data_IF_224388205326
#
_entry.id   IF_224388205326
#
_cell.length_a   1.000
_cell.length_b   1.000
_cell.length_c   1.000
_cell.angle_alpha   90.00
_cell.angle_beta   90.00
_cell.angle_gamma   90.00
#
_symmetry.space_group_name_H-M   'P 1'
#
loop_
_entity.id
_entity.type
_entity.pdbx_description
1 polymer ?
#
# COMPACT_ATOMS: atom_id res chain seq x y z
N UNK A 1 4.87 -5.47 -5.02
CA UNK A 1 3.49 -6.03 -5.18
C UNK A 1 2.70 -6.80 -5.48
N UNK A 2 2.75 -7.07 -6.63
CA UNK A 2 2.27 -8.55 -6.95
C UNK A 2 2.58 -9.87 -6.76
N UNK A 3 3.77 -10.01 -5.65
CA UNK A 3 3.99 -11.14 -5.36
C UNK A 3 3.16 -11.31 -4.02
N UNK A 4 3.08 -9.77 -3.07
CA UNK A 4 2.26 -10.01 -2.27
C UNK A 4 0.82 -10.61 -1.97
N UNK A 5 0.39 -9.39 -3.01
CA UNK A 5 -1.11 -10.02 -3.89
C UNK A 5 -1.29 -10.77 -4.12
N UNK A 6 -0.42 -12.09 -4.23
CA UNK A 6 -0.31 -13.23 -5.32
C UNK A 6 -0.99 -13.70 -6.69
N UNK A 7 -0.46 -12.55 -7.60
CA UNK A 7 -0.40 -12.71 -9.05
C UNK A 7 0.63 -13.27 -9.54
N UNK A 8 1.30 -13.43 -9.07
CA UNK A 8 2.91 -14.27 -9.58
C UNK A 8 2.63 -15.71 -9.22
N UNK A 9 2.57 -16.43 -10.00
CA UNK A 9 2.75 -18.07 -9.70
C UNK A 9 3.95 -18.72 -9.96
N UNK A 10 4.71 -19.13 -8.87
CA UNK A 10 6.05 -19.59 -9.04
C UNK A 10 6.63 -20.56 -7.68
N UNK A 11 7.69 -20.20 -8.06
CA UNK A 11 8.21 -20.35 -6.48
C UNK A 11 8.69 -20.10 -6.30
N UNK A 12 9.36 -19.77 -4.41
CA UNK A 12 10.03 -18.55 -4.16
C UNK A 12 11.12 -17.67 -4.34
N UNK A 13 11.73 -18.33 -4.52
CA UNK A 13 13.17 -18.29 -5.63
C UNK A 13 12.81 -17.41 -6.65
N UNK A 14 11.86 -17.42 -7.83
CA UNK A 14 12.06 -16.93 -9.15
C UNK A 14 10.40 -16.15 -9.11
N UNK A 15 10.17 -15.46 -8.13
CA UNK A 15 8.83 -14.81 -8.19
C UNK A 15 9.47 -13.59 -8.58
N UNK A 16 10.41 -12.59 -8.21
CA UNK A 16 10.67 -11.57 -9.02
C UNK A 16 10.63 -11.46 -10.36
N UNK A 17 11.80 -12.45 -10.89
CA UNK A 17 11.87 -12.84 -12.55
C UNK A 17 10.79 -13.09 -13.13
N UNK A 18 9.56 -14.27 -12.61
CA UNK A 18 8.21 -14.07 -13.05
C UNK A 18 7.14 -12.84 -13.46
N UNK A 19 7.84 -11.70 -12.11
CA UNK A 19 7.21 -10.53 -12.36
C UNK A 19 7.63 -9.66 -13.02
N UNK A 20 8.57 -9.53 -13.22
CA UNK A 20 9.62 -9.01 -14.65
C UNK A 20 9.07 -9.44 -15.91
N UNK A 21 8.89 -10.88 -15.85
CA UNK A 21 8.28 -11.31 -17.35
C UNK A 21 6.99 -10.61 -17.44
N UNK A 22 5.76 -10.50 -16.68
CA UNK A 22 4.77 -10.53 -16.64
C UNK A 22 4.83 -8.67 -16.86
N UNK A 23 5.53 -8.18 -16.49
CA UNK A 23 5.70 -6.42 -16.77
C UNK A 23 6.38 -6.12 -18.06
N UNK A 24 7.59 -7.00 -18.35
CA UNK A 24 7.84 -6.76 -19.86
C UNK A 24 6.53 -7.03 -20.73
N UNK A 25 5.73 -8.13 -20.77
CA UNK A 25 4.92 -8.68 -21.63
C UNK A 25 3.76 -7.48 -21.12
N UNK A 26 3.19 -7.05 -20.23
CA UNK A 26 2.20 -5.48 -20.34
C UNK A 26 2.87 -4.51 -21.03
N UNK A 27 3.97 -4.24 -21.27
CA UNK A 27 4.89 -3.15 -22.78
C UNK A 27 4.25 -3.56 -23.62
N UNK A 28 4.98 -4.63 -23.94
CA UNK A 28 4.78 -5.54 -25.03
C UNK A 28 3.38 -5.27 -25.87
N UNK A 29 2.12 -5.32 -24.84
CA UNK A 29 0.85 -5.71 -25.78
C UNK A 29 0.45 -3.80 -25.56
N UNK A 30 0.65 -3.12 -25.16
CA UNK A 30 0.71 -1.87 -24.81
C UNK A 30 -0.56 -1.47 -24.02
N UNK A 31 -0.39 -2.47 -23.00
CA UNK A 31 -1.45 -2.18 -21.57
C UNK A 31 -0.59 -1.11 -20.62
N UNK A 32 0.85 -1.04 -20.45
CA UNK A 32 1.35 -0.02 -19.85
C UNK A 32 2.99 0.57 -20.79
N UNK A 33 3.19 1.79 -20.55
CA UNK A 33 3.46 2.39 -20.84
C UNK A 33 5.21 2.86 -20.02
N UNK A 34 6.33 2.97 -19.90
CA UNK A 34 7.59 3.25 -18.94
C UNK A 34 7.10 4.74 -18.75
N UNK A 35 7.74 5.40 -17.77
CA UNK A 35 8.30 6.88 -18.16
C UNK A 35 9.53 6.78 -18.36
N UNK A 36 10.36 7.40 -19.38
CA UNK A 36 10.97 7.37 -19.78
C UNK A 36 11.87 8.47 -18.98
N UNK A 37 11.57 8.89 -18.34
CA UNK A 37 12.28 10.13 -17.06
C UNK A 37 12.75 9.40 -15.75
N UNK A 38 12.18 7.69 -15.61
CA UNK A 38 12.25 6.93 -14.32
C UNK A 38 13.38 5.69 -14.86
N UNK A 39 14.77 6.08 -14.84
CA UNK A 39 15.76 4.97 -14.99
C UNK A 39 15.20 3.85 -15.02
N UNK A 40 14.96 3.48 -13.88
CA UNK A 40 14.39 2.15 -13.48
C UNK A 40 12.92 1.39 -13.60
N UNK A 41 12.13 2.51 -14.32
CA UNK A 41 11.03 2.03 -14.86
C UNK A 41 10.38 2.14 -14.22
N UNK A 42 10.57 2.31 -12.90
CA UNK A 42 8.95 2.35 -11.85
C UNK A 42 7.53 3.07 -12.17
N UNK A 43 7.53 3.78 -13.07
CA UNK A 43 6.62 4.73 -13.17
C UNK A 43 6.42 4.16 -14.54
N UNK A 44 4.81 4.10 -14.88
CA UNK A 44 4.58 3.79 -15.91
C UNK A 44 3.01 4.51 -16.29
N UNK A 45 2.74 5.02 -17.15
CA UNK A 45 1.32 5.35 -17.94
C UNK A 45 0.28 4.33 -18.04
N UNK A 46 -0.63 4.48 -17.85
CA UNK A 46 -2.14 3.61 -18.81
C UNK A 46 -2.65 4.18 -19.47
N UNK A 47 -2.82 4.04 -20.97
CA UNK A 47 -3.80 4.64 -21.52
C UNK A 47 -5.23 4.60 -21.04
N UNK A 48 -5.59 5.59 -21.54
CA UNK A 48 -7.12 5.85 -21.06
C UNK A 48 -7.97 5.13 -21.28
N UNK A 49 -8.20 4.55 -22.16
CA UNK A 49 -8.77 3.22 -23.04
C UNK A 49 -8.69 2.10 -21.50
N UNK A 50 -7.35 1.73 -21.71
CA UNK A 50 -7.30 0.59 -21.21
C UNK A 50 -7.48 1.05 -19.07
N UNK A 51 -6.89 2.01 -18.87
CA UNK A 51 -7.43 2.37 -17.59
C UNK A 51 -8.88 2.32 -17.42
N UNK A 52 -9.62 3.03 -17.98
CA UNK A 52 -11.34 3.12 -17.95
C UNK A 52 -12.14 1.53 -17.92
N UNK A 53 -11.25 0.73 -18.69
CA UNK A 53 -11.54 -0.80 -18.67
C UNK A 53 -11.06 -1.16 -17.54
N UNK A 54 -9.78 -1.42 -16.95
CA UNK A 54 -9.33 -1.53 -15.74
C UNK A 54 -10.16 -0.86 -14.49
N UNK A 55 -10.55 -0.07 -14.28
CA UNK A 55 -11.64 0.51 -13.12
C UNK A 55 -13.02 -0.15 -13.35
N UNK A 56 -13.19 -0.20 -14.69
CA UNK A 56 -14.56 -0.77 -14.63
C UNK A 56 -14.38 -2.27 -14.12
N UNK A 57 -13.81 -3.36 -14.78
CA UNK A 57 -13.57 -4.52 -14.20
C UNK A 57 -13.48 -4.67 -12.64
N UNK A 58 -12.93 -3.98 -12.23
CA UNK A 58 -12.37 -4.11 -11.50
C UNK A 58 -13.21 -3.01 -9.62
N UNK A 59 -14.51 -2.78 -10.12
CA UNK A 59 -15.55 -1.72 -9.70
C UNK A 59 -16.20 -2.50 -8.28
N UNK A 60 -15.59 -3.43 -8.24
CA UNK A 60 -16.62 -4.28 -7.14
C UNK A 60 -15.79 -4.74 -5.86
N UNK A 61 -14.09 -4.44 -6.70
CA UNK A 61 -12.90 -5.15 -5.49
C UNK A 61 -12.17 -4.27 -5.00
N UNK A 62 -11.92 -2.66 -5.88
CA UNK A 62 -11.35 -2.18 -5.94
C UNK A 62 -11.90 -0.61 -5.86
N UNK A 63 -11.43 0.28 -5.31
CA UNK A 63 -11.67 1.95 -4.74
C UNK A 63 -10.54 2.40 -5.61
N UNK A 64 -10.58 3.32 -6.26
CA UNK A 64 -9.34 4.12 -6.50
C UNK A 64 -10.02 5.60 -6.38
N UNK A 65 -9.30 6.67 -5.35
CA UNK A 65 -9.83 8.01 -5.25
C UNK A 65 -8.90 9.17 -5.17
N UNK A 66 -9.64 10.14 -5.40
CA UNK A 66 -8.36 11.44 -5.57
C UNK A 66 -9.38 12.38 -4.65
N UNK A 67 -8.82 12.91 -3.74
CA UNK A 67 -9.25 14.10 -2.81
C UNK A 67 -10.07 15.00 -3.57
N UNK A 68 -10.57 15.51 -4.67
CA UNK A 68 -11.61 15.94 -5.31
C UNK A 68 -12.61 15.41 -5.58
N UNK A 69 -12.71 13.95 -5.35
CA UNK A 69 -13.86 13.34 -5.44
C UNK A 69 -14.91 13.26 -4.41
N UNK A 70 -16.07 14.00 -4.36
CA UNK A 70 -16.72 14.03 -3.71
C UNK A 70 -17.68 12.85 -2.94
N UNK A 71 -17.66 12.53 -2.33
CA UNK A 71 -18.61 11.11 -1.48
C UNK A 71 -17.51 9.71 -1.38
N UNK A 72 -15.97 9.96 -1.13
CA UNK A 72 -15.20 9.24 -1.12
C UNK A 72 -15.80 8.45 0.26
N UNK A 73 -16.30 8.48 1.32
CA UNK A 73 -16.52 8.26 2.87
C UNK A 73 -18.09 7.79 2.41
N UNK A 74 -18.93 8.12 1.91
CA UNK A 74 -20.11 7.29 1.70
C UNK A 74 -19.57 6.13 1.11
N UNK A 75 -19.27 5.75 -0.50
CA UNK A 75 -19.12 4.59 -1.35
C UNK A 75 -18.17 3.86 -0.21
N UNK A 76 -17.24 3.97 0.90
CA UNK A 76 -16.62 3.17 1.96
C UNK A 76 -17.92 2.24 2.66
N UNK A 77 -19.26 3.31 2.72
CA UNK A 77 -19.74 3.30 4.12
C UNK A 77 -20.38 1.91 3.20
N UNK A 78 -21.12 2.57 2.28
CA UNK A 78 -21.82 1.51 1.16
C UNK A 78 -21.27 0.15 0.77
N UNK A 79 -20.07 0.53 0.66
CA UNK A 79 -19.23 -1.07 -0.02
C UNK A 79 -18.26 -1.33 0.76
N UNK A 80 -17.73 -2.65 0.75
CA UNK A 80 -16.36 -3.38 1.12
C UNK A 80 -15.15 -3.48 -0.14
N UNK A 81 -14.07 -2.92 0.10
CA UNK A 81 -13.06 -3.54 -1.45
C UNK A 81 -12.35 -4.07 -0.40
N UNK A 82 -11.71 -4.92 -1.82
CA UNK A 82 -10.48 -5.35 -1.73
C UNK A 82 -8.99 -4.77 -1.83
N UNK A 83 -9.33 -3.81 -2.47
CA UNK A 83 -8.18 -2.72 -2.66
C UNK A 83 -8.80 -1.52 -3.07
N UNK A 84 -7.44 -1.00 -1.92
CA UNK A 84 -7.84 0.62 -2.08
C UNK A 84 -6.55 1.58 -2.15
N UNK A 85 -6.90 2.70 -3.10
CA UNK A 85 -5.73 3.54 -3.16
C UNK A 85 -6.00 4.92 -3.45
N UNK A 86 -5.55 5.71 -2.62
CA UNK A 86 -5.82 6.51 -2.42
C UNK A 86 -4.96 8.16 -2.80
N UNK A 87 -5.36 9.17 -3.27
CA UNK A 87 -3.90 9.90 -3.97
C UNK A 87 -4.62 11.35 -2.76
N UNK A 88 -4.20 12.23 -1.55
CA UNK A 88 -4.63 12.84 -1.05
C UNK A 88 -3.73 14.01 -1.30
N UNK A 89 -3.96 15.16 -1.81
CA UNK A 89 -3.52 16.69 -1.65
C UNK A 89 -3.98 17.41 -0.94
N UNK A 90 -2.60 17.67 0.09
CA UNK A 90 -2.92 18.98 1.17
C UNK A 90 -3.71 20.17 0.13
N UNK A 91 -5.27 20.01 0.79
CA UNK A 91 -5.81 21.35 1.02
C UNK A 91 -6.14 21.75 2.58
N UNK A 92 -6.43 22.54 2.49
CA UNK A 92 -6.62 23.47 3.87
C UNK A 92 -7.92 22.80 5.09
N UNK A 93 -8.71 22.08 4.03
CA UNK A 93 -10.09 22.13 4.70
C UNK A 93 -10.69 20.60 4.59
N UNK A 94 -10.33 19.29 3.78
CA UNK A 94 -10.76 18.23 3.65
C UNK A 94 -9.62 17.13 4.18
N UNK A 95 -8.55 17.04 5.13
CA UNK A 95 -7.77 15.64 5.05
C UNK A 95 -8.55 14.32 5.17
N UNK A 96 -8.47 13.30 4.82
CA UNK A 96 -9.16 11.88 5.06
C UNK A 96 -8.45 12.20 6.38
N UNK A 97 -9.37 11.32 7.33
CA UNK A 97 -8.78 10.36 8.37
C UNK A 97 -9.02 9.37 8.78
N UNK A 98 -8.18 8.46 9.10
CA UNK A 98 -7.33 7.24 9.26
C UNK A 98 -8.59 6.61 9.85
N UNK A 99 -9.73 6.83 10.58
CA UNK A 99 -10.72 6.09 11.40
C UNK A 99 -11.86 5.68 9.90
N UNK A 100 -12.33 6.44 9.05
CA UNK A 100 -13.02 6.35 8.02
C UNK A 100 -12.28 5.16 7.61
N UNK A 101 -11.01 4.30 6.98
CA UNK A 101 -10.57 3.54 6.80
C UNK A 101 -11.04 2.54 7.33
N UNK A 102 -11.12 1.73 8.62
CA UNK A 102 -11.72 1.28 9.88
C UNK A 102 -12.60 0.42 9.18
N UNK A 103 -13.61 0.97 8.85
CA UNK A 103 -14.85 0.52 7.63
C UNK A 103 -14.65 -0.73 6.91
N UNK A 104 -13.54 -0.92 6.63
CA UNK A 104 -13.43 -1.45 5.30
C UNK A 104 -12.04 -3.09 5.60
N UNK A 105 -13.10 -3.72 6.31
CA UNK A 105 -12.55 -5.06 7.27
C UNK A 105 -11.90 -6.10 6.05
N UNK A 106 -12.53 -5.97 4.99
CA UNK A 106 -11.89 -6.88 3.65
C UNK A 106 -10.67 -6.66 3.00
N UNK A 107 -10.20 -5.94 3.58
CA UNK A 107 -8.46 -4.68 2.66
C UNK A 107 -7.92 -5.78 2.47
N UNK A 108 -7.09 -6.12 1.55
CA UNK A 108 -5.89 -7.01 1.04
C UNK A 108 -4.45 -5.46 0.90
N UNK A 109 -5.43 -4.56 0.05
CA UNK A 109 -4.34 -3.67 -0.22
C UNK A 109 -4.55 -2.39 0.05
N UNK A 110 -3.41 -2.04 0.92
CA UNK A 110 -4.09 0.03 0.80
C UNK A 110 -2.73 0.71 0.08
N UNK A 111 -3.35 1.20 -0.29
CA UNK A 111 -2.11 2.35 -1.10
C UNK A 111 -2.60 4.21 -0.94
N UNK A 112 -1.92 4.89 0.07
CA UNK A 112 -2.12 6.03 0.42
C UNK A 112 -0.77 6.92 0.42
N UNK A 113 -1.42 8.08 -1.04
CA UNK A 113 -0.19 8.69 -1.17
C UNK A 113 -0.60 9.98 -0.86
N UNK A 114 -0.03 11.07 0.44
CA UNK A 114 -0.31 12.70 0.78
C UNK A 114 -1.09 11.98 2.11
N UNK A 115 -1.27 13.09 2.63
CA UNK A 115 -1.98 13.71 4.21
C UNK A 115 -2.61 12.35 4.60
N UNK A 116 -2.67 12.07 5.38
CA UNK A 116 -3.79 10.90 5.79
C UNK A 116 -3.47 11.59 7.36
N UNK A 117 -4.40 12.07 8.26
CA UNK A 117 -4.76 12.03 9.56
C UNK A 117 -5.39 11.43 10.37
N UNK A 118 -3.62 10.89 11.33
CA UNK A 118 -3.48 9.76 11.74
C UNK A 118 -3.55 10.25 13.29
N UNK A 119 -4.42 10.05 14.06
CA UNK A 119 -4.82 10.21 15.76
C UNK A 119 -3.77 9.41 16.44
N UNK A 120 -3.46 9.51 17.94
CA UNK A 120 -2.98 8.95 18.54
C UNK A 120 -4.14 7.75 19.31
N UNK A 121 -3.99 6.49 19.28
CA UNK A 121 -4.77 5.53 19.43
C UNK A 121 -5.47 4.74 18.60
N UNK A 122 -5.34 6.10 17.29
CA UNK A 122 -5.60 4.61 15.74
C UNK A 122 -4.69 3.25 15.71
N UNK A 123 -5.31 2.50 14.88
CA UNK A 123 -4.55 1.05 15.18
C UNK A 123 -4.92 0.63 13.20
N UNK A 124 -4.18 -0.91 12.97
CA UNK A 124 -4.84 -1.71 12.34
C UNK A 124 -5.23 -2.76 12.55
N UNK A 125 -6.50 -2.97 13.85
CA UNK A 125 -6.88 -4.25 14.39
C UNK A 125 -8.19 -4.40 13.13
N UNK A 126 -8.32 -3.17 12.45
CA UNK A 126 -9.44 -3.62 11.47
C UNK A 126 -9.27 -4.32 10.07
N UNK A 127 -7.68 -4.01 9.85
CA UNK A 127 -7.02 -4.36 8.48
C UNK A 127 -6.70 -6.02 8.71
N UNK A 128 -7.31 -6.64 9.34
CA UNK A 128 -6.71 -8.08 9.70
C UNK A 128 -6.42 -8.68 8.45
N UNK A 129 -6.79 -8.66 7.55
CA UNK A 129 -6.71 -8.98 6.20
C UNK A 129 -5.66 -8.61 5.00
N UNK A 130 -5.03 -7.30 5.41
CA UNK A 130 -4.56 -6.62 4.54
C UNK A 130 -2.63 -7.75 4.50
N UNK A 131 -2.11 -7.25 2.92
CA UNK A 131 -1.22 -8.17 2.54
C UNK A 131 -0.41 -6.94 2.42
N UNK A 132 -0.46 -5.90 1.78
CA UNK A 132 -0.35 -4.37 1.41
C UNK A 132 -0.60 -3.50 1.52
N UNK A 133 1.07 -2.84 2.68
CA UNK A 133 0.25 -1.85 2.69
C UNK A 133 1.22 -0.93 2.32
N UNK A 134 1.25 0.28 1.58
CA UNK A 134 1.97 1.88 0.87
C UNK A 134 1.37 2.78 1.61
N UNK A 135 2.15 3.44 2.44
CA UNK A 135 1.52 4.58 3.09
C UNK A 135 2.56 5.77 2.78
N UNK A 136 2.29 6.90 1.65
CA UNK A 136 3.64 7.73 1.54
C UNK A 136 3.15 9.25 2.18
N UNK A 137 4.22 10.25 2.64
CA UNK A 137 3.47 11.31 3.94
C UNK A 137 2.68 11.38 4.29
N UNK A 138 2.84 10.63 5.84
CA UNK A 138 1.95 10.12 6.41
C UNK A 138 2.71 10.44 8.37
N UNK A 139 1.63 11.18 9.22
CA UNK A 139 2.15 10.94 10.40
C UNK A 139 2.15 9.33 11.30
N UNK A 140 3.05 8.65 10.48
CA UNK A 140 2.80 7.28 10.86
C UNK A 140 3.03 6.65 12.35
N UNK A 141 3.85 7.61 13.05
CA UNK A 141 4.65 7.21 14.67
C UNK A 141 3.54 6.41 15.08
N UNK A 142 1.96 7.28 15.26
CA UNK A 142 1.13 6.74 16.13
C UNK A 142 0.69 5.27 15.98
N UNK A 143 1.19 4.98 14.10
CA UNK A 143 0.19 3.35 13.73
C UNK A 143 1.28 2.86 14.37
N UNK A 144 2.75 2.39 14.20
CA UNK A 144 3.97 2.00 14.62
C UNK A 144 3.57 0.63 15.27
N UNK A 145 3.49 0.81 16.38
CA UNK A 145 3.02 -0.57 17.65
C UNK A 145 1.92 -1.15 17.31
N UNK A 146 0.86 -0.70 16.69
CA UNK A 146 -0.23 -1.77 15.80
C UNK A 146 0.38 -2.37 14.90
N UNK A 147 1.65 -2.12 13.75
CA UNK A 147 1.81 -2.48 13.10
C UNK A 147 1.76 -4.22 13.05
N UNK A 148 2.48 -4.86 14.30
CA UNK A 148 2.20 -6.30 15.07
C UNK A 148 0.75 -7.00 14.56
N UNK A 149 -0.22 -5.97 14.43
CA UNK A 149 -1.51 -6.72 14.35
C UNK A 149 -1.66 -7.20 12.90
N UNK A 150 -1.14 -6.74 11.98
CA UNK A 150 -0.75 -7.20 10.34
C UNK A 150 -0.36 -8.18 10.29
N UNK A 151 -1.08 -9.28 11.06
CA UNK A 151 -0.46 -11.02 10.72
C UNK A 151 -0.42 -11.31 9.11
N UNK A 152 -0.93 -11.17 8.13
CA UNK A 152 -0.93 -11.46 7.20
C UNK A 152 0.05 -10.31 5.80
N UNK A 153 0.42 -9.02 6.34
CA UNK A 153 1.42 -8.27 5.85
C UNK A 153 2.68 -9.22 5.02
N UNK A 154 2.72 -8.49 3.79
CA UNK A 154 3.38 -9.37 2.86
C UNK A 154 4.76 -7.95 2.61
N UNK A 155 3.84 -6.71 2.17
CA UNK A 155 4.72 -5.76 1.78
C UNK A 155 4.21 -4.75 2.84
N UNK A 156 5.05 -3.65 3.43
CA UNK A 156 5.18 -2.51 3.87
C UNK A 156 6.25 -1.16 3.40
N UNK A 157 5.26 -0.47 2.89
CA UNK A 157 6.35 0.78 2.69
C UNK A 157 5.58 1.60 3.36
N UNK A 158 6.22 2.44 4.03
CA UNK A 158 5.85 3.77 4.72
C UNK A 158 6.66 4.88 4.64
N UNK A 159 7.29 5.29 3.24
CA UNK A 159 8.30 5.76 2.76
C UNK A 159 7.60 7.13 2.89
N UNK A 160 8.58 8.16 3.07
CA UNK A 160 8.65 9.87 3.25
C UNK A 160 7.98 9.80 4.55
N UNK A 161 7.28 8.96 5.36
CA UNK A 161 6.78 9.59 6.61
C UNK A 161 7.69 9.96 7.97
N UNK A 162 7.14 10.37 9.13
CA UNK A 162 7.89 10.65 10.14
C UNK A 162 8.40 9.57 10.70
N UNK A 163 7.86 8.69 10.58
CA UNK A 163 8.44 7.48 11.13
C UNK A 163 9.80 7.39 12.12
N UNK A 164 9.95 7.59 13.53
CA UNK A 164 11.14 7.21 14.11
C UNK A 164 11.67 5.88 14.32
N UNK A 165 10.85 4.86 14.57
CA UNK A 165 11.29 3.63 14.78
C UNK A 165 10.53 2.08 13.97
N UNK A 166 10.54 1.34 13.93
CA UNK A 166 9.55 0.23 14.08
C UNK A 166 9.70 -1.06 15.01
N UNK A 167 8.46 -1.34 15.22
CA UNK A 167 7.79 -2.17 16.16
C UNK A 167 8.95 -3.22 16.83
N UNK A 168 9.13 -3.51 17.85
CA UNK A 168 10.12 -3.91 18.43
C UNK A 168 9.90 -5.90 18.07
N UNK A 169 8.73 -5.54 17.76
CA UNK A 169 8.25 -7.47 17.47
C UNK A 169 8.01 -7.67 15.78
N UNK A 170 8.20 -6.27 15.11
CA UNK A 170 8.34 -7.04 13.65
C UNK A 170 8.85 -8.31 13.32
N UNK A 171 9.58 -9.57 13.99
CA UNK A 171 10.02 -10.19 13.62
C UNK A 171 8.52 -11.38 13.57
N UNK A 172 7.59 -10.96 14.48
CA UNK A 172 6.42 -11.72 14.90
C UNK A 172 5.32 -11.74 13.08
N UNK A 173 5.98 -10.77 12.13
CA UNK A 173 4.91 -10.58 10.83
C UNK A 173 5.85 -11.46 9.52
N UNK A 174 5.54 -12.96 10.47
CA UNK A 174 5.87 -14.21 9.93
C UNK A 174 5.85 -14.04 8.41
N UNK A 175 5.13 -13.27 7.14
CA UNK A 175 4.67 -13.53 5.93
C UNK A 175 5.17 -12.05 5.39
N UNK A 176 5.91 -11.23 5.73
CA UNK A 176 6.59 -10.00 5.54
C UNK A 176 7.78 -10.35 4.31
N UNK A 177 7.48 -10.05 3.49
CA UNK A 177 8.38 -10.28 2.43
C UNK A 177 9.20 -9.17 1.96
N UNK A 178 8.71 -7.89 1.88
CA UNK A 178 9.22 -7.02 1.83
C UNK A 178 8.99 -5.47 2.35
N UNK A 179 9.88 -4.71 3.07
CA UNK A 179 10.35 -3.56 3.93
C UNK A 179 10.57 -2.23 2.79
N UNK A 180 10.29 -1.30 3.05
CA UNK A 180 10.74 0.29 2.35
C UNK A 180 10.30 1.14 3.32
N UNK A 181 11.58 1.83 3.82
CA UNK A 181 11.38 2.69 4.56
C UNK A 181 12.67 4.44 3.75
N UNK A 182 12.07 4.58 2.35
CA UNK A 182 13.11 5.13 1.60
C UNK A 182 12.09 6.82 2.24
N UNK A 183 13.54 7.44 2.46
CA UNK A 183 12.93 9.37 2.46
C UNK A 183 12.72 9.10 4.01
N UNK A 184 12.18 8.16 4.87
CA UNK A 184 12.25 8.26 6.75
C UNK A 184 13.08 8.71 7.59
N UNK A 185 13.43 10.34 7.19
CA UNK A 185 14.25 11.18 7.89
C UNK A 185 14.17 10.63 8.98
N UNK A 186 13.06 10.75 9.53
CA UNK A 186 13.31 10.09 11.44
C UNK A 186 13.90 9.22 12.21
N UNK A 187 13.87 8.19 11.14
CA UNK A 187 14.46 7.27 11.65
C UNK A 187 15.74 6.91 11.99
N UNK A 188 15.84 6.43 13.35
CA UNK A 188 17.04 6.43 14.27
C UNK A 188 17.51 5.23 14.54
N UNK A 189 16.30 4.05 14.73
CA UNK A 189 16.43 2.67 15.43
C UNK A 189 15.59 1.55 13.92
N UNK A 190 16.57 0.58 13.57
CA UNK A 190 16.08 -0.79 13.60
C UNK A 190 15.92 -1.65 14.73
N UNK A 191 14.76 -2.27 14.86
CA UNK A 191 14.53 -3.26 15.88
C UNK A 191 15.52 -4.39 15.32
N UNK A 192 16.58 -4.88 16.37
CA UNK A 192 17.58 -5.83 16.66
C UNK A 192 16.63 -7.38 15.73
N UNK A 193 14.96 -7.64 16.19
CA UNK A 193 14.32 -8.55 15.43
C UNK A 193 14.53 -8.84 14.09
N UNK A 194 14.48 -7.62 13.33
CA UNK A 194 14.11 -7.65 12.24
C UNK A 194 14.78 -8.75 11.41
N UNK A 195 16.62 -9.00 11.47
CA UNK A 195 17.23 -10.09 11.04
C UNK A 195 16.23 -11.01 11.23
N UNK A 196 15.68 -11.83 12.04
CA UNK A 196 14.83 -12.77 12.23
C UNK A 196 13.52 -12.77 11.77
N UNK A 197 12.74 -11.98 10.39
CA UNK A 197 11.94 -12.02 9.43
C UNK A 197 11.94 -13.14 8.45
N UNK A 198 12.66 -14.04 8.62
CA UNK A 198 13.15 -14.63 7.20
C UNK A 198 13.51 -16.24 7.71
N UNK A 199 13.49 -16.39 8.95
CA UNK A 199 13.73 -17.93 9.48
C UNK A 199 12.90 -18.98 9.54
#
# INVERSE_FOLDING_TARGET
MWISEGFVHGTSRNLEEIGKDYFVKLIHRNLIEPDINYVDQVVCNMHDVVRSFARYLARNEALVAQNKQTGISEKMDSQKFFRLSLEIRASESDELEWYSLQAQTSLRTLLSVGPIKIKPGDSFLAFSNLRTLHVEDANFDALVESLNQLKHLRYLSIEGTNTSRLPENISKMKFLQYISLLGCNSLVNLPNSIVSCNA
#
